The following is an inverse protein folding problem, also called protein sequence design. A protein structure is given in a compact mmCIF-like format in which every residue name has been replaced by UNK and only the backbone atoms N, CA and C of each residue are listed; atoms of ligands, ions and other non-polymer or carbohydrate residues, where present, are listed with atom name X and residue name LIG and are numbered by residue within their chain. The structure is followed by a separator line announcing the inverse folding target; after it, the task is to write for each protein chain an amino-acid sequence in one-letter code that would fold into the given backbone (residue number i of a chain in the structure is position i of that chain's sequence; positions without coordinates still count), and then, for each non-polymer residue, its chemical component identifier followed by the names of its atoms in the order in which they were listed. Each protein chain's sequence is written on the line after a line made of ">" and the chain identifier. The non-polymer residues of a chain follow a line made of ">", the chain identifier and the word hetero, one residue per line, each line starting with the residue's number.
data_IF_552948574596
#
_entry.id   IF_552948574596
#
_cell.length_a   1.000
_cell.length_b   1.000
_cell.length_c   1.000
_cell.angle_alpha   90.00
_cell.angle_beta   90.00
_cell.angle_gamma   90.00
#
_symmetry.space_group_name_H-M   'P 1'
#
loop_
_entity.id
_entity.type
_entity.pdbx_description
1 polymer ?
#
# COMPACT_ATOMS: atom_id res chain seq x y z
N UNK A 1 -0.43 -8.33 -9.04
CA UNK A 1 -0.60 -6.74 -7.90
C UNK A 1 -2.29 -6.84 -8.18
N UNK A 2 -2.86 -6.86 -9.54
CA UNK A 2 -4.61 -6.44 -9.20
C UNK A 2 -4.86 -6.83 -7.76
N UNK A 3 -4.83 -8.02 -7.84
CA UNK A 3 -5.90 -8.70 -6.44
C UNK A 3 -5.75 -7.59 -5.00
N UNK A 4 -4.06 -7.27 -4.81
CA UNK A 4 -3.93 -6.20 -3.81
C UNK A 4 -4.82 -5.39 -3.42
N UNK A 5 -4.76 -4.56 -5.04
CA UNK A 5 -5.51 -3.25 -5.33
C UNK A 5 -7.07 -3.79 -4.85
N UNK A 6 -7.55 -5.14 -5.05
CA UNK A 6 -8.63 -5.36 -5.29
C UNK A 6 -9.66 -5.54 -3.47
N UNK A 7 -8.40 -6.04 -3.04
CA UNK A 7 -8.81 -6.30 -1.71
C UNK A 7 -8.88 -5.13 -0.49
N UNK A 8 -7.89 -4.16 -1.02
CA UNK A 8 -7.71 -2.70 -0.65
C UNK A 8 -9.27 -2.01 -0.93
N UNK A 9 -9.57 -1.72 -2.05
CA UNK A 9 -11.02 -1.37 -2.81
C UNK A 9 -12.03 -2.48 -2.50
N UNK A 10 -12.21 -3.19 -1.80
CA UNK A 10 -13.21 -3.72 -0.59
C UNK A 10 -13.42 -2.84 0.16
N UNK A 11 -12.36 -2.32 0.98
CA UNK A 11 -12.05 -1.84 1.96
C UNK A 11 -12.65 -0.65 2.26
N UNK A 12 -12.80 0.22 1.18
CA UNK A 12 -12.66 1.92 0.95
C UNK A 12 -13.76 2.23 1.49
N UNK A 13 -14.69 2.12 1.95
CA UNK A 13 -14.97 2.60 3.22
C UNK A 13 -15.18 2.32 4.47
N UNK A 14 -14.23 1.74 4.98
CA UNK A 14 -13.74 1.54 6.09
C UNK A 14 -12.18 2.38 6.18
N UNK A 15 -11.69 2.49 5.63
CA UNK A 15 -10.57 3.17 4.81
C UNK A 15 -10.70 4.77 5.38
N UNK A 16 -11.62 5.15 4.07
CA UNK A 16 -11.79 6.62 4.19
C UNK A 16 -12.62 6.82 5.67
N UNK A 17 -13.53 5.83 6.39
CA UNK A 17 -13.82 6.26 8.06
C UNK A 17 -12.55 6.51 9.09
N UNK A 18 -11.26 5.61 8.13
CA UNK A 18 -10.16 6.29 9.36
C UNK A 18 -9.32 7.31 8.91
N UNK A 19 -9.91 8.12 8.01
CA UNK A 19 -9.46 9.24 7.25
C UNK A 19 -8.09 9.32 7.16
N UNK A 20 -7.37 8.59 6.91
CA UNK A 20 -6.10 8.77 6.69
C UNK A 20 -5.14 8.55 5.23
N UNK A 21 -4.26 9.07 4.73
CA UNK A 21 -3.84 8.92 3.67
C UNK A 21 -3.61 7.55 3.04
N UNK A 22 -4.00 7.13 2.07
CA UNK A 22 -3.43 5.93 1.53
C UNK A 22 -2.46 6.10 0.04
N UNK A 23 -1.07 6.04 0.26
CA UNK A 23 0.41 6.47 -0.58
C UNK A 23 0.51 4.86 -1.39
N UNK A 24 0.27 5.44 -3.03
CA UNK A 24 0.39 4.26 -3.72
C UNK A 24 1.62 4.44 -4.45
N UNK A 25 2.82 4.15 -4.32
CA UNK A 25 4.33 4.33 -5.31
C UNK A 25 4.29 3.69 -6.44
N UNK A 26 4.49 4.43 -7.50
CA UNK A 26 4.64 3.14 -8.32
C UNK A 26 6.27 3.45 -8.75
N UNK A 27 6.92 2.34 -9.81
CA UNK A 27 8.17 2.41 -10.02
C UNK A 27 8.44 3.73 -10.87
N UNK A 28 7.54 3.97 -12.14
CA UNK A 28 7.92 5.29 -12.67
C UNK A 28 6.73 5.43 -13.12
N UNK A 29 7.00 6.92 -14.11
CA UNK A 29 6.15 7.54 -14.85
C UNK A 29 5.01 6.39 -15.53
N UNK A 30 5.83 5.87 -16.49
CA UNK A 30 4.97 4.66 -17.03
C UNK A 30 4.07 4.10 -16.45
N UNK A 31 4.38 3.33 -15.40
CA UNK A 31 3.44 2.38 -14.89
C UNK A 31 2.41 3.48 -13.83
N UNK A 32 2.95 4.38 -13.82
CA UNK A 32 1.71 5.40 -13.17
C UNK A 32 0.68 5.95 -13.92
N UNK A 33 1.06 6.18 -14.93
CA UNK A 33 0.17 6.05 -16.31
C UNK A 33 -0.73 5.27 -16.67
N UNK A 34 -0.51 4.06 -16.61
CA UNK A 34 -1.01 2.36 -17.08
C UNK A 34 -2.34 2.41 -15.69
N UNK A 35 -2.02 3.30 -14.34
CA UNK A 35 -2.92 2.82 -13.18
C UNK A 35 -3.84 3.76 -13.34
N UNK A 36 -5.44 2.67 -14.23
CA UNK A 36 -6.66 3.02 -14.05
C UNK A 36 -7.50 2.69 -12.72
N UNK A 37 -8.12 3.62 -11.68
CA UNK A 37 -8.79 3.37 -10.64
C UNK A 37 -9.55 2.04 -11.15
N UNK A 38 -10.19 2.98 -11.77
CA UNK A 38 -12.08 1.67 -12.96
C UNK A 38 -11.44 0.68 -12.82
N UNK A 39 -10.04 -0.01 -12.79
CA UNK A 39 -10.12 -1.48 -13.37
C UNK A 39 -9.95 -2.39 -11.77
N UNK A 40 -9.70 -1.71 -10.68
CA UNK A 40 -9.82 -1.93 -9.30
C UNK A 40 -10.88 -2.03 -8.48
N UNK A 41 -12.13 -1.23 -9.09
CA UNK A 41 -13.17 -0.75 -8.50
C UNK A 41 -13.15 0.60 -7.26
N UNK A 42 -13.86 1.11 -6.50
CA UNK A 42 -13.52 2.51 -5.86
C UNK A 42 -12.78 1.87 -4.51
N UNK A 43 -11.77 2.90 -4.75
CA UNK A 43 -10.43 3.19 -4.01
C UNK A 43 -11.18 4.13 -3.02
N UNK A 44 -10.39 4.31 -1.64
CA UNK A 44 -10.54 5.27 -0.66
C UNK A 44 -10.76 7.08 -1.43
N UNK A 45 -11.57 7.48 -0.95
CA UNK A 45 -11.19 9.09 -0.99
C UNK A 45 -9.85 9.70 -1.36
N UNK A 46 -8.72 9.53 -0.17
CA UNK A 46 -7.81 10.04 0.13
C UNK A 46 -6.47 9.61 -0.58
N UNK A 47 -6.77 8.98 -1.28
CA UNK A 47 -5.71 8.28 -2.29
C UNK A 47 -4.41 9.04 -2.91
N UNK A 48 -3.30 9.11 -2.43
CA UNK A 48 -2.13 9.73 -3.19
C UNK A 48 -1.26 8.69 -3.75
N UNK A 49 -1.33 9.27 -5.35
CA UNK A 49 0.12 8.45 -6.24
C UNK A 49 0.88 9.12 -6.40
N UNK A 50 2.09 8.24 -6.39
CA UNK A 50 3.18 8.42 -6.62
C UNK A 50 4.12 8.16 -7.41
N UNK A 51 5.55 8.75 -7.39
CA UNK A 51 6.52 7.61 -8.64
C UNK A 51 7.67 7.78 -7.10
N UNK A 52 8.14 6.42 -6.87
CA UNK A 52 9.46 6.27 -5.92
C UNK A 52 10.20 6.28 -7.23
N UNK A 53 11.03 7.33 -7.46
CA UNK A 53 12.04 8.00 -8.57
C UNK A 53 13.33 6.72 -7.50
N UNK A 54 14.12 6.12 -8.78
CA UNK A 54 14.89 5.56 -8.89
C UNK A 54 14.87 4.36 -8.06
N UNK A 55 13.14 4.27 -7.10
CA UNK A 55 13.41 2.64 -6.02
C UNK A 55 14.21 2.92 -4.74
N UNK A 56 14.44 4.40 -5.08
CA UNK A 56 15.16 4.67 -3.10
C UNK A 56 13.94 4.11 -1.92
N UNK A 57 12.63 4.64 -1.92
CA UNK A 57 12.33 4.17 -1.06
C UNK A 57 11.79 2.88 -0.69
N UNK A 58 11.94 2.06 -2.10
CA UNK A 58 11.35 1.07 -1.83
C UNK A 58 12.62 0.32 -1.17
N UNK A 59 13.75 0.51 -1.31
CA UNK A 59 14.90 0.36 -1.74
C UNK A 59 15.32 0.14 0.50
N UNK A 60 15.13 1.33 0.74
CA UNK A 60 15.36 1.76 2.17
C UNK A 60 14.16 0.66 2.96
N UNK A 61 13.00 1.13 2.61
CA UNK A 61 12.11 -0.27 3.55
C UNK A 61 12.57 -1.48 3.59
N UNK A 62 13.03 -1.70 2.03
CA UNK A 62 13.03 -3.65 2.26
C UNK A 62 14.19 -3.87 3.43
N UNK A 63 15.57 -2.80 3.16
CA UNK A 63 16.79 -2.80 3.65
C UNK A 63 16.09 -2.68 5.17
N UNK A 64 15.38 -1.44 5.94
CA UNK A 64 15.17 -1.07 7.40
C UNK A 64 13.96 -2.02 7.60
N UNK A 65 13.38 -2.74 7.54
CA UNK A 65 12.38 -3.89 7.61
C UNK A 65 13.11 -4.93 7.57
N UNK A 66 13.84 -5.24 7.07
CA UNK A 66 15.03 -6.68 6.82
C UNK A 66 14.10 -7.69 5.72
N UNK A 67 13.54 -7.27 4.89
CA UNK A 67 12.60 -8.08 4.06
C UNK A 67 13.39 -8.48 2.86
N UNK A 68 13.04 -9.37 2.40
CA UNK A 68 13.68 -9.86 1.08
C UNK A 68 14.18 -9.25 0.02
N UNK A 69 15.11 -8.75 -0.38
CA UNK A 69 15.22 -7.93 -1.54
C UNK A 69 15.30 -8.59 -3.09
N UNK A 70 14.65 -9.45 -2.82
CA UNK A 70 14.42 -10.57 -4.09
C UNK A 70 12.78 -10.98 -4.00
N UNK A 71 11.69 -10.34 -2.52
CA UNK A 71 10.95 -10.53 -2.38
C UNK A 71 9.81 -10.01 -3.61
N UNK A 72 8.50 -10.47 -3.39
CA UNK A 72 7.53 -10.37 -4.41
C UNK A 72 6.71 -8.84 -3.94
N UNK A 73 6.54 -8.32 -4.94
CA UNK A 73 5.57 -6.86 -5.10
C UNK A 73 3.99 -7.25 -4.43
N UNK A 74 3.34 -6.15 -4.03
CA UNK A 74 3.42 -4.78 -3.16
C UNK A 74 4.63 -5.27 -2.25
N UNK A 75 5.17 -4.26 -1.37
CA UNK A 75 5.58 -4.56 -0.43
C UNK A 75 4.76 -3.17 0.69
N UNK A 76 3.65 -3.45 1.80
CA UNK A 76 2.96 -2.34 2.00
C UNK A 76 2.96 -2.52 3.68
N UNK A 77 3.31 -1.27 3.94
CA UNK A 77 3.47 -0.29 5.42
C UNK A 77 2.37 0.21 6.04
N UNK A 78 1.97 0.35 7.13
CA UNK A 78 1.29 0.92 7.81
C UNK A 78 2.14 2.01 8.56
N UNK A 79 2.36 2.80 8.44
CA UNK A 79 3.04 3.88 9.83
C UNK A 79 2.26 5.16 10.10
N UNK A 80 2.20 5.05 11.72
CA UNK A 80 1.76 6.23 12.24
C UNK A 80 2.58 7.41 12.71
N UNK A 81 2.02 8.56 13.27
CA UNK A 81 2.69 9.97 13.24
C UNK A 81 3.57 10.02 14.50
N UNK A 82 4.38 9.09 14.92
CA UNK A 82 5.46 8.74 15.83
C UNK A 82 6.42 8.17 15.03
N UNK A 83 6.39 7.81 13.87
CA UNK A 83 7.27 7.59 12.89
C UNK A 83 7.71 5.80 12.96
N UNK A 84 6.88 5.36 13.41
CA UNK A 84 6.84 3.89 13.97
C UNK A 84 5.65 3.38 12.36
N UNK A 85 6.55 2.28 11.97
CA UNK A 85 5.90 1.00 10.96
C UNK A 85 5.34 0.01 12.41
N UNK A 86 4.21 -0.26 12.06
CA UNK A 86 2.79 -1.15 13.05
C UNK A 86 2.59 -2.07 12.18
N UNK A 87 2.57 -1.91 10.49
CA UNK A 87 2.42 -2.94 10.13
C UNK A 87 3.04 -3.16 8.98
N UNK A 88 3.48 -4.21 8.23
CA UNK A 88 5.01 -4.69 6.96
C UNK A 88 4.57 -6.16 6.91
N UNK A 89 3.86 -5.82 5.16
CA UNK A 89 4.02 -7.37 4.42
C UNK A 89 4.86 -6.92 3.30
N UNK A 90 5.30 -7.96 2.86
CA UNK A 90 5.41 -8.00 1.39
C UNK A 90 4.98 -9.57 0.15
N UNK A 91 4.99 -9.10 -0.84
CA UNK A 91 4.36 -9.49 -1.61
C UNK A 91 2.58 -9.52 -1.35
N UNK A 92 1.96 -10.26 -2.51
CA UNK A 92 0.60 -10.37 -2.16
C UNK A 92 -0.29 -11.86 -1.58
N UNK A 93 -0.94 -11.30 -0.29
CA UNK A 93 -1.24 -12.40 0.26
C UNK A 93 -2.79 -11.97 0.25
N UNK A 94 -4.01 -13.46 0.00
CA UNK A 94 -5.35 -13.35 -0.10
C UNK A 94 -5.35 -12.75 1.47
N UNK A 95 -6.41 -11.64 1.39
CA UNK A 95 -7.33 -10.87 2.74
C UNK A 95 -6.25 -9.92 2.86
N UNK A 96 -5.34 -8.76 1.64
CA UNK A 96 -4.98 -7.89 2.35
C UNK A 96 -5.35 -6.74 3.32
N UNK A 97 -6.58 -6.53 2.70
CA UNK A 97 -7.97 -5.64 2.69
C UNK A 97 -7.76 -5.68 4.75
N UNK A 98 -8.29 -7.09 5.21
CA UNK A 98 -8.60 -7.74 6.16
C UNK A 98 -7.87 -7.20 6.84
N UNK A 99 -6.39 -7.62 6.78
CA UNK A 99 -5.39 -7.42 7.67
C UNK A 99 -4.92 -6.06 7.64
N UNK A 100 -5.19 -5.10 6.74
CA UNK A 100 -4.52 -3.84 7.04
C UNK A 100 -6.04 -3.01 8.02
N UNK A 101 -7.12 -3.79 7.70
CA UNK A 101 -8.14 -3.11 8.88
C UNK A 101 -7.87 -3.84 10.32
N UNK A 102 -7.53 -4.70 10.23
CA UNK A 102 -7.63 -5.39 11.51
C UNK A 102 -6.35 -4.71 12.03
N UNK A 103 -5.17 -4.06 11.37
CA UNK A 103 -4.05 -3.16 11.97
C UNK A 103 -4.30 -2.12 12.32
N UNK A 104 -5.16 -1.64 11.67
CA UNK A 104 -5.98 0.16 11.62
C UNK A 104 -7.20 -0.07 13.09
N UNK A 105 -7.23 -0.85 13.28
CA UNK A 105 -8.84 -1.14 14.29
C UNK A 105 -7.89 -0.88 15.90
N UNK A 106 -6.63 -1.59 15.48
CA UNK A 106 -5.88 -1.20 16.97
C UNK A 106 -5.06 0.07 17.54
N UNK A 107 -5.05 1.16 16.08
CA UNK A 107 -4.44 2.47 16.25
C UNK A 107 -5.07 3.10 17.21
#
# INVERSE_FOLDING_TARGET
>A
TNHAMRDIAAEAKELDKWGRPLVLLFSSEAELARFKQEDFGTLPTNVVLGVDTDGKIKSDIIHEMKLNPDGSLPVVIIADTFNRVVFVSQGYTIGLGDQLLKTIKKL
#
